data_IF_429353315276
#
_entry.id   IF_429353315276
#
_cell.length_a   1.000
_cell.length_b   1.000
_cell.length_c   1.000
_cell.angle_alpha   90.00
_cell.angle_beta   90.00
_cell.angle_gamma   90.00
#
_symmetry.space_group_name_H-M   'P 1'
#
loop_
_entity.id
_entity.type
_entity.pdbx_description
1 polymer ?
#
# COMPACT_ATOMS: atom_id res chain seq x y z
N UNK A 1 16.99 35.10 -58.33
CA UNK A 1 17.19 33.75 -57.76
C UNK A 1 16.86 33.79 -56.43
N UNK A 2 17.22 34.26 -55.41
CA UNK A 2 17.01 34.34 -54.24
C UNK A 2 15.83 34.61 -53.55
N UNK A 3 14.90 35.22 -54.34
CA UNK A 3 13.59 35.04 -53.81
C UNK A 3 12.66 33.72 -53.44
N UNK A 4 13.11 33.14 -54.53
CA UNK A 4 12.26 31.42 -54.54
C UNK A 4 13.35 30.58 -53.34
N UNK A 5 14.21 31.03 -53.08
CA UNK A 5 15.05 30.04 -51.55
C UNK A 5 14.17 30.40 -50.38
N UNK A 6 14.00 31.32 -50.03
CA UNK A 6 13.27 32.21 -49.22
C UNK A 6 12.18 31.01 -48.68
N UNK A 7 11.04 31.15 -49.96
CA UNK A 7 10.01 30.87 -49.89
C UNK A 7 10.06 29.27 -49.19
N UNK A 8 10.73 28.60 -50.09
CA UNK A 8 10.84 26.89 -49.81
C UNK A 8 10.92 26.58 -48.45
N UNK A 9 12.27 27.61 -48.07
CA UNK A 9 12.68 27.25 -46.19
C UNK A 9 12.14 27.42 -45.32
N UNK A 10 10.71 28.54 -45.41
CA UNK A 10 9.84 29.24 -44.59
C UNK A 10 8.69 27.86 -45.08
N UNK A 11 8.20 27.35 -45.89
CA UNK A 11 7.33 25.99 -45.95
C UNK A 11 7.87 24.76 -45.16
N UNK A 12 8.98 24.37 -45.64
CA UNK A 12 9.63 23.29 -44.91
C UNK A 12 9.27 23.53 -42.97
N UNK A 13 9.55 24.65 -42.76
CA UNK A 13 9.35 25.17 -40.89
C UNK A 13 8.26 25.21 -40.83
N UNK A 14 7.20 25.61 -41.80
CA UNK A 14 5.86 25.13 -41.17
C UNK A 14 5.32 24.06 -40.97
N UNK A 15 6.09 23.00 -42.14
CA UNK A 15 5.43 21.48 -41.98
C UNK A 15 6.20 21.00 -40.94
N UNK A 16 7.52 20.90 -40.31
CA UNK A 16 7.98 20.23 -38.70
C UNK A 16 7.79 20.86 -37.83
N UNK A 17 6.28 22.39 -37.94
CA UNK A 17 6.13 22.38 -36.21
C UNK A 17 4.39 22.04 -36.62
N UNK A 18 3.84 21.48 -37.67
CA UNK A 18 2.48 20.99 -38.07
C UNK A 18 2.65 19.03 -37.16
N UNK A 19 4.05 18.90 -37.19
CA UNK A 19 4.50 17.66 -37.31
C UNK A 19 4.84 16.85 -35.68
N UNK A 20 4.60 18.22 -35.09
CA UNK A 20 5.40 18.31 -33.70
C UNK A 20 3.55 18.17 -33.14
N UNK A 21 3.35 16.32 -33.54
CA UNK A 21 1.91 16.18 -32.84
C UNK A 21 2.05 16.09 -31.21
N UNK A 22 0.96 16.84 -30.91
CA UNK A 22 0.85 17.41 -28.95
C UNK A 22 0.66 15.36 -28.49
N UNK A 23 1.96 14.98 -28.50
CA UNK A 23 2.39 14.05 -27.63
C UNK A 23 1.95 14.29 -25.99
N UNK A 24 0.96 14.34 -26.20
CA UNK A 24 0.34 14.51 -24.57
C UNK A 24 1.36 12.89 -24.02
N UNK A 25 2.07 12.96 -23.31
CA UNK A 25 3.06 12.44 -22.50
C UNK A 25 1.65 12.21 -21.31
N UNK A 26 1.12 11.10 -21.28
CA UNK A 26 0.26 10.70 -20.02
C UNK A 26 0.83 10.23 -18.95
N UNK A 27 0.82 11.62 -18.00
CA UNK A 27 2.02 11.61 -17.07
C UNK A 27 1.80 10.50 -16.07
N UNK A 28 0.92 9.64 -16.24
CA UNK A 28 0.33 8.42 -15.80
C UNK A 28 0.97 7.10 -16.15
N UNK A 29 1.19 7.31 -17.33
CA UNK A 29 2.03 5.85 -18.36
C UNK A 29 3.11 5.69 -17.86
N UNK A 30 2.83 4.81 -17.40
CA UNK A 30 4.70 4.05 -17.33
C UNK A 30 5.27 3.08 -18.30
N UNK A 31 6.43 2.80 -18.53
CA UNK A 31 6.88 2.52 -19.38
C UNK A 31 7.00 0.90 -18.81
N UNK A 32 6.96 -0.04 -19.98
CA UNK A 32 8.00 -1.71 -19.88
C UNK A 32 8.87 -1.77 -19.29
N UNK A 33 9.18 -2.29 -18.04
CA UNK A 33 9.71 -2.47 -17.45
C UNK A 33 10.40 -1.52 -16.49
N UNK A 34 9.07 -0.91 -16.26
CA UNK A 34 9.49 0.41 -15.04
C UNK A 34 10.13 0.27 -13.69
N UNK A 35 10.88 0.29 -12.85
CA UNK A 35 11.16 -0.02 -11.87
C UNK A 35 11.21 1.41 -10.94
N UNK A 36 10.61 1.72 -9.53
CA UNK A 36 10.81 2.83 -9.27
C UNK A 36 10.82 2.42 -7.28
N UNK A 37 11.79 2.81 -6.77
CA UNK A 37 12.09 2.63 -5.70
C UNK A 37 12.39 3.68 -4.96
N UNK A 38 11.63 4.58 -4.11
CA UNK A 38 12.45 5.60 -3.07
C UNK A 38 12.04 5.64 -1.69
N UNK A 39 13.05 6.40 -0.78
CA UNK A 39 12.57 7.05 0.30
C UNK A 39 11.64 8.36 0.89
N UNK A 40 10.84 8.51 0.72
CA UNK A 40 10.60 10.57 1.39
C UNK A 40 9.94 10.81 2.40
N UNK A 41 10.08 12.41 2.46
CA UNK A 41 8.89 12.81 3.71
C UNK A 41 7.83 12.35 3.16
N UNK A 42 7.02 12.18 4.30
CA UNK A 42 5.12 11.87 3.65
C UNK A 42 4.78 13.64 3.58
N UNK A 43 4.44 13.74 2.23
CA UNK A 43 3.95 15.28 1.61
C UNK A 43 2.21 15.20 1.66
N UNK A 44 2.25 16.31 1.65
CA UNK A 44 0.25 16.68 1.89
C UNK A 44 -0.37 15.35 1.03
N UNK A 45 0.31 15.25 -0.66
CA UNK A 45 -0.18 14.17 -1.11
C UNK A 45 -0.44 12.70 -0.88
N UNK A 46 0.86 12.41 -0.07
CA UNK A 46 0.65 10.98 0.45
C UNK A 46 -0.07 10.92 1.59
N UNK A 47 -0.06 11.95 2.30
CA UNK A 47 -1.03 12.27 3.57
C UNK A 47 -2.83 12.43 3.27
N UNK A 48 -2.95 13.18 1.96
CA UNK A 48 -4.56 12.74 1.70
C UNK A 48 -4.93 11.34 1.45
N UNK A 49 -3.75 11.26 0.51
CA UNK A 49 -4.34 9.38 -0.33
C UNK A 49 -4.09 8.40 0.48
N UNK A 50 -3.31 8.43 1.82
CA UNK A 50 -3.12 7.57 2.83
C UNK A 50 -4.79 8.15 3.72
N UNK A 51 -5.21 8.77 3.83
CA UNK A 51 -6.09 9.50 4.52
C UNK A 51 -7.62 8.45 3.93
N UNK A 52 -7.82 8.53 2.64
CA UNK A 52 -8.62 7.90 1.75
C UNK A 52 -8.43 6.17 2.01
N UNK A 53 -7.80 5.54 2.39
CA UNK A 53 -7.97 4.47 2.73
C UNK A 53 -9.24 3.69 3.97
N UNK A 54 -9.89 2.84 3.19
CA UNK A 54 -10.92 2.43 3.98
C UNK A 54 -10.72 0.88 4.40
N UNK A 55 -10.32 0.38 5.66
CA UNK A 55 -9.75 -0.77 5.94
C UNK A 55 -11.27 -1.50 5.83
N UNK A 56 -11.38 -2.86 4.97
CA UNK A 56 -12.53 -3.67 4.75
C UNK A 56 -12.35 -4.55 6.74
N UNK A 57 -13.65 -4.99 6.43
CA UNK A 57 -14.21 -5.16 8.14
C UNK A 57 -13.39 -6.51 8.82
N UNK A 58 -12.82 -7.50 7.72
CA UNK A 58 -12.20 -8.83 8.25
C UNK A 58 -10.84 -8.61 7.49
N UNK A 59 -9.84 -9.10 8.76
CA UNK A 59 -8.56 -9.92 8.65
C UNK A 59 -7.74 -10.83 9.04
N UNK A 60 -7.06 -11.37 8.54
CA UNK A 60 -6.18 -12.38 9.35
C UNK A 60 -4.98 -11.99 9.94
N UNK A 61 -4.76 -13.07 10.84
CA UNK A 61 -3.65 -13.19 11.69
C UNK A 61 -2.11 -13.95 10.81
N UNK A 62 -1.64 -13.44 11.31
CA UNK A 62 -0.34 -14.11 10.79
C UNK A 62 1.00 -14.31 11.59
N UNK A 63 1.30 -15.57 11.90
CA UNK A 63 2.37 -15.43 13.07
C UNK A 63 3.52 -16.62 12.67
N UNK A 64 4.73 -16.21 12.55
CA UNK A 64 5.89 -17.30 12.66
C UNK A 64 6.29 -17.98 13.70
N UNK A 65 6.76 -19.03 13.35
CA UNK A 65 7.05 -19.88 14.44
C UNK A 65 7.94 -19.32 15.55
N UNK A 66 9.33 -18.55 15.33
CA UNK A 66 9.46 -17.51 16.07
C UNK A 66 8.36 -16.65 16.63
N UNK A 67 7.94 -16.03 15.77
CA UNK A 67 6.84 -15.12 16.48
C UNK A 67 6.02 -15.92 17.54
N UNK A 68 5.44 -17.10 17.48
CA UNK A 68 4.87 -18.04 18.60
C UNK A 68 5.61 -17.86 19.83
N UNK A 69 6.82 -17.91 20.31
CA UNK A 69 7.58 -17.79 21.10
C UNK A 69 7.58 -16.55 21.90
N UNK A 70 7.57 -15.52 20.97
CA UNK A 70 7.64 -13.68 21.81
C UNK A 70 6.38 -13.73 21.78
N UNK A 71 5.41 -13.92 21.44
CA UNK A 71 4.11 -13.48 21.91
C UNK A 71 3.54 -13.24 23.43
N UNK A 72 3.40 -12.46 23.88
CA UNK A 72 2.63 -12.20 25.27
C UNK A 72 0.92 -12.11 25.16
N UNK A 73 0.78 -10.96 24.01
CA UNK A 73 -0.42 -10.51 23.93
C UNK A 73 -0.97 -10.75 22.95
N UNK A 74 -1.39 -11.77 22.35
CA UNK A 74 -1.73 -12.63 21.56
C UNK A 74 -1.93 -14.10 22.30
N UNK A 75 -0.65 -14.57 23.29
CA UNK A 75 -0.59 -15.90 23.68
C UNK A 75 -2.19 -16.31 24.61
N UNK A 76 -2.83 -15.48 25.38
CA UNK A 76 -4.18 -15.49 25.77
C UNK A 76 -4.95 -16.24 24.63
N UNK A 77 -4.54 -16.14 23.41
CA UNK A 77 -5.86 -16.77 22.26
C UNK A 77 -5.08 -17.92 21.99
N UNK A 78 -4.08 -17.82 22.07
CA UNK A 78 -3.49 -19.66 22.01
C UNK A 78 -3.65 -20.75 22.57
N UNK A 79 -3.73 -20.51 23.76
CA UNK A 79 -4.58 -21.48 24.73
C UNK A 79 -5.98 -21.76 24.37
N UNK A 80 -6.93 -21.40 23.61
CA UNK A 80 -8.42 -21.52 23.23
C UNK A 80 -8.79 -21.93 22.04
N UNK A 81 -7.50 -22.02 20.96
CA UNK A 81 -7.57 -22.22 19.97
C UNK A 81 -6.08 -23.07 19.41
N UNK A 82 -5.66 -23.61 19.89
CA UNK A 82 -4.32 -24.42 19.56
C UNK A 82 -4.48 -25.41 18.52
N UNK A 83 -6.27 -25.79 18.00
CA UNK A 83 -6.25 -26.49 16.67
C UNK A 83 -6.15 -25.31 15.07
N UNK A 84 -5.99 -23.59 15.31
CA UNK A 84 -6.37 -23.04 14.29
C UNK A 84 -4.60 -22.44 14.20
N UNK A 85 -4.01 -23.33 13.94
CA UNK A 85 -2.53 -22.44 13.62
C UNK A 85 -2.85 -21.83 12.00
N UNK A 86 -2.68 -20.87 11.97
CA UNK A 86 -2.78 -20.23 10.47
C UNK A 86 -3.46 -19.03 10.10
N UNK A 87 -4.71 -19.12 10.29
CA UNK A 87 -5.97 -18.22 9.76
C UNK A 87 -6.81 -18.11 10.76
N UNK A 88 -6.97 -17.12 11.86
CA UNK A 88 -8.19 -17.05 12.46
C UNK A 88 -8.29 -15.24 12.20
N UNK A 89 -9.54 -15.58 11.46
CA UNK A 89 -10.41 -14.09 10.76
C UNK A 89 -10.32 -12.99 12.47
N UNK A 90 -10.32 -11.93 12.11
CA UNK A 90 -10.15 -10.54 13.45
C UNK A 90 -11.57 -9.92 12.37
N UNK A 91 -12.16 -9.28 12.72
CA UNK A 91 -12.85 -7.60 12.77
C UNK A 91 -11.80 -6.77 12.57
N UNK A 92 -11.54 -6.06 11.74
CA UNK A 92 -10.68 -5.09 11.73
C UNK A 92 -10.99 -3.67 11.24
N UNK A 93 -10.94 -2.85 11.72
CA UNK A 93 -11.22 -1.65 11.40
C UNK A 93 -9.92 -0.17 11.89
N UNK A 94 -9.88 0.37 11.22
CA UNK A 94 -8.70 1.54 11.31
C UNK A 94 -8.99 3.02 10.89
N UNK A 95 -8.47 4.09 11.57
CA UNK A 95 -8.63 4.97 10.83
C UNK A 95 -7.71 5.99 11.20
N UNK A 96 -7.17 6.87 10.12
CA UNK A 96 -6.46 7.74 9.74
C UNK A 96 -6.55 9.16 10.39
N UNK A 97 -6.02 9.94 11.67
CA UNK A 97 -6.35 11.08 12.22
C UNK A 97 -5.33 11.72 12.36
N UNK A 98 -4.97 12.86 12.39
CA UNK A 98 -3.92 13.69 12.87
C UNK A 98 -2.08 12.89 12.40
N UNK A 99 -2.09 12.29 11.25
CA UNK A 99 -0.89 11.36 11.17
C UNK A 99 -1.25 10.24 12.07
N UNK A 100 -1.56 9.63 12.71
CA UNK A 100 -1.96 8.30 13.60
C UNK A 100 -3.10 7.61 12.83
N UNK A 101 -2.60 6.20 12.60
CA UNK A 101 -3.42 5.12 12.64
C UNK A 101 -3.81 4.54 13.90
N UNK A 102 -4.82 4.86 14.18
CA UNK A 102 -5.37 3.82 14.90
C UNK A 102 -6.06 2.32 14.29
N UNK A 103 -5.27 1.34 14.83
CA UNK A 103 -5.65 -0.39 13.83
C UNK A 103 -6.78 -0.88 15.63
N UNK A 104 -7.94 -1.11 14.92
CA UNK A 104 -8.82 -1.75 15.87
C UNK A 104 -9.29 -2.93 15.38
N UNK A 105 -8.82 -4.02 15.91
CA UNK A 105 -9.25 -5.32 15.93
C UNK A 105 -9.48 -6.19 16.97
N UNK A 106 -10.47 -7.50 16.66
CA UNK A 106 -11.33 -8.14 17.03
C UNK A 106 -11.44 -8.86 16.85
N UNK A 107 -11.09 -10.52 17.71
CA UNK A 107 -11.46 -11.43 17.73
C UNK A 107 -12.68 -11.78 17.01
N UNK A 108 -13.01 -13.10 17.09
CA UNK A 108 -14.58 -13.95 17.04
C UNK A 108 -15.05 -13.97 18.10
N UNK A 109 -14.31 -14.32 19.15
CA UNK A 109 -14.96 -14.50 20.52
C UNK A 109 -15.01 -13.29 21.23
N UNK A 110 -14.40 -12.31 20.48
CA UNK A 110 -15.27 -10.70 21.29
C UNK A 110 -13.88 -10.01 21.93
N UNK A 111 -12.63 -10.41 21.98
CA UNK A 111 -11.80 -10.10 22.68
C UNK A 111 -11.19 -8.89 21.89
N UNK A 112 -10.47 -7.93 22.08
CA UNK A 112 -10.39 -6.35 21.08
C UNK A 112 -8.84 -6.00 21.76
N UNK A 113 -8.41 -5.41 20.65
CA UNK A 113 -6.96 -4.93 20.72
C UNK A 113 -7.12 -3.09 19.82
N UNK A 114 -6.30 -2.32 20.25
CA UNK A 114 -6.09 -1.09 19.88
C UNK A 114 -4.64 -0.95 19.72
N UNK A 115 -4.21 -0.79 18.47
CA UNK A 115 -2.96 -0.57 17.89
C UNK A 115 -2.79 1.09 18.03
N UNK A 116 -1.82 2.11 18.28
CA UNK A 116 -1.80 3.39 17.68
C UNK A 116 -0.26 3.22 17.31
N UNK A 117 -0.16 3.47 15.83
CA UNK A 117 0.87 3.67 14.94
C UNK A 117 1.24 5.34 14.37
N UNK A 118 2.07 5.72 15.16
CA UNK A 118 2.08 7.57 14.55
C UNK A 118 2.88 7.25 12.88
N UNK A 119 2.58 8.27 12.07
CA UNK A 119 2.90 8.39 10.96
C UNK A 119 4.87 8.46 11.17
N UNK A 120 5.70 7.61 10.56
CA UNK A 120 7.19 8.10 10.44
C UNK A 120 7.35 9.13 10.07
N UNK A 121 8.66 9.93 9.75
CA UNK A 121 9.33 10.84 9.00
C UNK A 121 9.47 10.51 7.72
N UNK A 122 9.39 9.15 7.66
CA UNK A 122 10.16 8.84 6.34
C UNK A 122 8.95 7.45 5.66
N UNK A 123 8.97 7.70 4.52
CA UNK A 123 8.22 6.17 3.90
C UNK A 123 8.59 5.53 2.68
N UNK A 124 8.82 4.18 2.48
CA UNK A 124 9.51 4.48 1.40
C UNK A 124 8.28 3.55 0.26
N UNK A 125 8.40 3.87 -1.11
CA UNK A 125 7.43 3.50 -2.09
C UNK A 125 7.62 2.56 -3.11
N UNK A 126 7.54 1.87 -3.35
CA UNK A 126 8.14 1.01 -4.83
C UNK A 126 6.71 0.92 -6.02
N UNK A 127 7.06 1.22 -6.93
CA UNK A 127 6.43 0.77 -8.41
C UNK A 127 7.06 -0.31 -9.23
N UNK A 128 6.35 -1.40 -9.43
CA UNK A 128 7.61 -2.30 -10.69
C UNK A 128 6.34 -2.86 -11.64
N UNK A 129 6.97 -2.76 -12.49
CA UNK A 129 5.94 -3.32 -13.90
C UNK A 129 6.63 -5.36 -13.88
N UNK A 130 5.76 -6.26 -13.32
CA UNK A 130 5.59 -7.21 -12.97
C UNK A 130 6.04 -8.08 -14.15
N UNK A 131 5.76 -7.44 -15.35
CA UNK A 131 5.34 -8.47 -16.86
C UNK A 131 4.17 -9.10 -16.84
N UNK A 132 3.00 -9.15 -16.04
CA UNK A 132 2.02 -10.20 -16.29
C UNK A 132 1.20 -9.93 -17.16
N UNK A 133 0.97 -8.52 -17.98
CA UNK A 133 0.32 -8.06 -18.93
C UNK A 133 0.74 -7.36 -19.85
N UNK A 134 0.78 -8.13 -21.20
CA UNK A 134 1.88 -7.97 -22.16
C UNK A 134 0.42 -6.51 -23.27
N UNK A 135 0.66 -5.56 -23.46
CA UNK A 135 0.19 -4.79 -24.68
C UNK A 135 -1.36 -3.86 -24.13
N UNK A 136 -1.32 -3.86 -23.09
CA UNK A 136 -2.14 -2.30 -22.45
C UNK A 136 -1.61 -0.84 -23.16
N UNK A 137 -3.26 0.10 -23.44
CA UNK A 137 -2.73 1.20 -24.51
C UNK A 137 -1.95 2.22 -23.29
N UNK A 138 -2.16 1.88 -22.10
CA UNK A 138 -1.74 3.24 -21.14
C UNK A 138 -0.20 2.73 -20.53
N UNK A 139 -0.05 1.69 -21.05
CA UNK A 139 1.70 1.17 -20.62
C UNK A 139 1.18 0.11 -19.42
N UNK A 140 2.53 -0.27 -18.70
CA UNK A 140 2.33 -1.74 -17.59
C UNK A 140 1.01 -1.09 -17.24
N UNK A 141 0.49 -2.82 -16.10
CA UNK A 141 0.19 -2.34 -14.79
C UNK A 141 1.25 -2.77 -13.89
N UNK A 142 1.54 -1.53 -13.23
CA UNK A 142 2.49 -1.56 -11.91
C UNK A 142 2.17 -2.03 -10.65
N UNK A 143 2.77 -3.18 -9.70
CA UNK A 143 2.99 -3.23 -8.64
C UNK A 143 2.99 -1.95 -7.92
N UNK A 144 2.29 -1.96 -6.88
CA UNK A 144 2.51 -0.34 -5.88
C UNK A 144 2.71 -0.84 -4.53
N UNK A 145 3.40 -0.27 -4.00
CA UNK A 145 3.86 -0.42 -2.63
C UNK A 145 3.92 0.50 -2.04
N UNK A 146 3.22 1.10 -0.73
CA UNK A 146 3.53 2.70 0.36
C UNK A 146 3.95 1.72 1.53
N UNK A 147 5.26 2.00 1.96
CA UNK A 147 5.16 1.43 3.40
C UNK A 147 5.85 2.71 4.22
N UNK A 148 5.25 2.36 5.77
CA UNK A 148 5.45 3.29 6.55
C UNK A 148 6.30 2.04 8.04
N UNK A 149 7.21 2.38 8.13
CA UNK A 149 7.85 2.06 9.23
C UNK A 149 8.26 2.96 10.46
N UNK A 150 7.67 2.15 11.50
CA UNK A 150 8.23 3.27 12.85
C UNK A 150 8.29 2.38 14.22
N UNK A 151 7.73 2.99 15.35
CA UNK A 151 7.23 2.65 16.23
C UNK A 151 5.66 2.97 17.21
N UNK A 152 5.78 2.04 17.59
CA UNK A 152 3.83 1.46 18.88
C UNK A 152 3.95 2.33 19.66
N UNK A 153 3.31 3.48 19.78
CA UNK A 153 3.16 4.54 20.26
C UNK A 153 2.22 4.09 21.24
N UNK A 154 0.90 3.39 21.60
CA UNK A 154 -0.02 2.62 22.88
C UNK A 154 -0.43 1.43 21.84
N UNK A 155 -0.84 0.59 22.79
CA UNK A 155 -1.67 -0.93 22.45
C UNK A 155 -2.52 -1.26 24.05
N UNK A 156 -3.46 -1.61 23.25
CA UNK A 156 -4.78 -1.68 24.33
C UNK A 156 -4.84 -3.37 23.84
N UNK A 157 -5.91 -3.85 24.67
CA UNK A 157 -6.85 -4.88 24.94
C UNK A 157 -5.41 -6.30 24.94
N UNK A 158 -5.81 -7.06 23.81
CA UNK A 158 -4.96 -8.52 23.77
C UNK A 158 -3.27 -7.78 23.61
N UNK A 159 -3.18 -7.16 22.49
CA UNK A 159 -2.04 -6.45 22.43
C UNK A 159 -0.94 -5.37 23.31
N UNK A 160 -1.43 -4.99 24.60
CA UNK A 160 -1.29 -4.82 25.20
C UNK A 160 0.16 -5.38 26.44
N UNK A 161 -0.49 -7.30 26.51
CA UNK A 161 0.85 -7.94 27.45
C UNK A 161 2.12 -8.30 26.13
N UNK A 162 2.02 -8.18 24.31
CA UNK A 162 3.38 -7.78 24.13
C UNK A 162 3.92 -6.29 23.68
N UNK A 163 3.42 -5.50 24.67
CA UNK A 163 3.78 -3.62 24.14
C UNK A 163 4.49 -3.52 25.03
N UNK A 164 6.11 -3.38 24.53
CA UNK A 164 7.30 -2.63 24.82
C UNK A 164 7.48 -1.30 24.44
N UNK A 165 8.39 -0.32 25.19
CA UNK A 165 9.19 0.14 24.50
C UNK A 165 9.85 0.15 23.38
N UNK A 166 9.80 0.56 22.19
CA UNK A 166 10.47 0.11 21.22
C UNK A 166 10.13 -1.27 20.52
N UNK A 167 8.82 -1.56 20.45
CA UNK A 167 8.44 -2.45 19.54
C UNK A 167 7.60 -1.78 18.62
N UNK A 168 8.14 -2.18 17.38
CA UNK A 168 8.38 -1.80 16.00
C UNK A 168 6.85 -2.54 14.84
N UNK A 169 6.68 -1.32 14.24
CA UNK A 169 5.56 -1.97 13.12
C UNK A 169 5.89 -1.32 11.81
N UNK A 170 5.42 -2.17 10.88
CA UNK A 170 5.50 -2.12 9.40
C UNK A 170 4.12 -2.38 9.05
N UNK A 171 3.64 -0.72 8.40
CA UNK A 171 2.27 -0.97 7.87
C UNK A 171 2.47 -0.53 6.51
N UNK A 172 1.85 -1.72 5.77
CA UNK A 172 2.11 -1.52 4.28
C UNK A 172 1.11 -1.43 3.73
N UNK A 173 0.87 -0.52 2.69
CA UNK A 173 -0.51 -0.94 1.46
C UNK A 173 -0.02 -1.27 0.34
N UNK A 174 -0.56 -1.99 -0.74
CA UNK A 174 -0.27 -2.57 -1.62
C UNK A 174 -1.36 -2.70 -2.73
N UNK A 175 -1.30 -2.73 -4.19
CA UNK A 175 -1.71 -3.15 -5.49
C UNK A 175 -1.32 -2.73 -6.63
N UNK A 176 -2.19 -2.64 -7.32
CA UNK A 176 -1.74 -2.21 -9.10
C UNK A 176 -2.85 -1.07 -9.27
N UNK A 177 -1.81 -0.60 -10.55
CA UNK A 177 -2.71 0.82 -10.94
C UNK A 177 -1.48 0.97 -12.06
N UNK A 178 -1.81 2.20 -12.66
CA UNK A 178 -0.82 2.63 -13.93
C UNK A 178 0.20 3.79 -12.91
N UNK A 179 1.02 4.52 -13.87
CA UNK A 179 2.40 5.21 -13.14
C UNK A 179 1.82 6.37 -11.88
N UNK A 180 0.46 6.99 -12.19
CA UNK A 180 -0.07 7.78 -10.95
C UNK A 180 -0.07 6.65 -10.08
N UNK A 181 -0.33 7.46 -8.51
CA UNK A 181 -1.04 7.10 -7.38
C UNK A 181 -2.56 7.28 -7.38
N UNK A 182 -3.39 6.27 -6.96
CA UNK A 182 -4.79 7.01 -7.08
C UNK A 182 -4.84 5.63 -6.09
N UNK A 183 -6.17 6.24 -4.88
CA UNK A 183 -6.90 5.73 -3.63
C UNK A 183 -6.80 3.85 -3.94
N UNK A 184 -8.20 3.50 -5.32
CA UNK A 184 -8.58 2.50 -5.81
C UNK A 184 -7.25 1.66 -6.16
N UNK A 185 -5.98 1.96 -6.74
CA UNK A 185 -5.03 1.48 -6.73
C UNK A 185 -4.15 0.48 -5.80
N UNK A 186 -4.76 0.94 -4.41
CA UNK A 186 -4.15 0.29 -3.24
C UNK A 186 -6.11 -0.59 -2.42
N UNK A 187 -5.27 -2.06 -3.04
CA UNK A 187 -6.29 -2.81 -2.44
C UNK A 187 -6.18 -3.78 -1.25
N UNK A 188 -4.81 -4.15 -0.91
CA UNK A 188 -4.37 -5.08 0.53
C UNK A 188 -3.55 -4.08 1.50
N UNK A 189 -3.41 -4.59 2.27
CA UNK A 189 -3.19 -3.65 3.74
C UNK A 189 -2.25 -4.98 4.40
N UNK A 190 -0.95 -4.70 4.78
CA UNK A 190 -0.09 -5.48 5.72
C UNK A 190 0.15 -4.87 6.72
N UNK A 191 0.40 -5.23 7.85
CA UNK A 191 1.09 -4.83 9.25
C UNK A 191 1.49 -5.88 10.32
N UNK A 192 2.80 -5.28 10.42
CA UNK A 192 3.50 -6.21 11.19
C UNK A 192 3.94 -5.81 12.33
N UNK A 193 3.98 -6.07 13.75
CA UNK A 193 4.15 -5.76 14.69
C UNK A 193 5.60 -6.54 15.36
N UNK A 194 6.66 -5.92 15.72
CA UNK A 194 7.81 -6.80 16.14
C UNK A 194 8.46 -5.94 17.52
N UNK A 195 9.10 -7.09 17.61
CA UNK A 195 9.66 -6.40 19.60
C UNK A 195 10.25 -7.42 20.18
N UNK A 196 10.29 -7.28 21.44
CA UNK A 196 11.14 -8.51 21.83
C UNK A 196 9.75 -9.41 23.03
N UNK A 197 8.85 -8.91 22.83
CA UNK A 197 7.68 -9.47 23.43
C UNK A 197 6.35 -9.66 22.64
N UNK A 198 6.41 -9.48 20.85
CA UNK A 198 5.86 -9.24 19.74
C UNK A 198 6.32 -9.95 18.95
N UNK A 199 5.59 -10.51 17.64
CA UNK A 199 6.21 -10.77 16.60
C UNK A 199 5.01 -11.51 15.83
N UNK A 200 3.93 -10.76 15.56
CA UNK A 200 2.61 -11.05 14.37
C UNK A 200 2.89 -10.36 13.56
N UNK A 201 1.82 -10.25 12.76
CA UNK A 201 1.27 -9.32 11.44
C UNK A 201 -0.43 -9.58 11.26
N UNK A 202 -0.98 -9.03 10.80
CA UNK A 202 -2.07 -8.99 9.90
C UNK A 202 -2.27 -8.87 8.55
N UNK A 203 -2.94 -9.13 8.03
CA UNK A 203 -3.12 -8.47 6.88
C UNK A 203 -4.89 -8.77 6.56
N UNK A 204 -5.29 -7.69 5.73
CA UNK A 204 -6.70 -7.70 4.89
C UNK A 204 -6.39 -7.32 3.53
N UNK A 205 -7.58 -6.27 3.02
CA UNK A 205 -8.25 -5.98 1.89
C UNK A 205 -8.43 -3.91 2.28
N UNK A 206 -8.56 -3.35 1.29
CA UNK A 206 -9.09 -2.15 2.03
C UNK A 206 -10.66 -2.21 0.99
N UNK A 207 -11.28 -1.60 1.51
CA UNK A 207 -12.64 -1.30 0.78
C UNK A 207 -13.26 -0.22 -0.27
N UNK A 208 -11.97 0.85 -0.01
CA UNK A 208 -11.49 1.92 -0.68
C UNK A 208 -10.58 1.47 -2.10
N UNK A 209 -10.35 -0.21 -2.34
CA UNK A 209 -9.64 -0.51 -3.39
C UNK A 209 -10.66 -0.85 -4.68
N UNK A 210 -10.06 -0.77 -6.11
CA UNK A 210 -10.46 -1.59 -6.71
C UNK A 210 -11.17 -2.55 -6.86
N UNK A 211 -12.45 -2.63 -6.91
CA UNK A 211 -13.17 -4.09 -7.24
C UNK A 211 -12.97 -4.73 -8.25
N UNK A 212 -12.71 -5.96 -8.00
CA UNK A 212 -12.62 -7.04 -9.05
C UNK A 212 -13.38 -7.27 -10.41
N UNK A 213 -13.43 -6.41 -11.50
CA UNK A 213 -14.34 -6.35 -12.82
C UNK A 213 -14.52 -7.67 -12.99
N UNK A 214 -15.62 -8.61 -12.70
CA UNK A 214 -16.00 -10.07 -13.36
C UNK A 214 -15.25 -10.17 -14.46
N UNK A 215 -14.59 -10.96 -14.39
CA UNK A 215 -13.84 -11.57 -15.91
C UNK A 215 -14.96 -12.15 -16.48
N UNK A 216 -15.16 -11.43 -17.64
CA UNK A 216 -15.76 -12.22 -18.67
C UNK A 216 -15.45 -13.51 -19.31
N UNK A 217 -16.05 -14.57 -18.59
CA UNK A 217 -15.93 -15.73 -19.32
C UNK A 217 -16.12 -16.16 -20.49
N UNK A 218 -14.43 -15.91 -21.35
CA UNK A 218 -14.88 -15.85 -23.24
C UNK A 218 -14.55 -17.55 -23.39
#
# INVERSE_FOLDING_TARGET
MFRKLTSLLSISLVLFSALAGNAFACACCAEPGTYHLRTAKPDKFIVDLVSEFTFADKSNLYMTEAGFDLIQGLGALQKEDEATMGVMDFTTGGSFVNKVWKMNLKTPKGSAAVLTLPMPLRFTEQKVDIHDVENRPNGPWLYKEIRFEGTVSNATGFARAGFVRGTRYSLIFQGRGVGCDDVEDFTHWYLSIDGPKAGYAFFGKLSSGRKPTPETEN
#
